data_IF_210889961084
#
_entry.id   IF_210889961084
#
_cell.length_a   1.000
_cell.length_b   1.000
_cell.length_c   1.000
_cell.angle_alpha   90.00
_cell.angle_beta   90.00
_cell.angle_gamma   90.00
#
_symmetry.space_group_name_H-M   'P 1'
#
loop_
_entity.id
_entity.type
_entity.pdbx_description
1 polymer ?
#
# COMPACT_ATOMS: atom_id res chain seq x y z
N UNK A 1 -32.85 6.09 -3.15
CA UNK A 1 -31.31 5.66 -3.29
C UNK A 1 -31.08 4.74 -3.23
N UNK A 2 -31.20 3.61 -2.73
CA UNK A 2 -31.16 2.23 -2.77
C UNK A 2 -31.31 1.76 -4.17
N UNK A 3 -32.55 1.81 -5.29
CA UNK A 3 -32.42 1.63 -6.39
C UNK A 3 -31.90 2.22 -7.00
N UNK A 4 -31.25 3.24 -7.20
CA UNK A 4 -30.25 3.88 -8.27
C UNK A 4 -29.15 3.13 -7.90
N UNK A 5 -28.46 2.95 -6.99
CA UNK A 5 -27.31 2.11 -6.54
C UNK A 5 -27.26 0.61 -7.17
N UNK A 6 -27.86 0.08 -7.06
CA UNK A 6 -28.75 -1.34 -7.57
C UNK A 6 -28.11 -1.02 -9.59
N UNK A 7 -29.43 0.08 -9.74
CA UNK A 7 -29.11 0.45 -10.98
C UNK A 7 -27.73 0.71 -11.94
N UNK A 8 -27.06 1.13 -10.87
CA UNK A 8 -25.81 1.70 -11.72
C UNK A 8 -24.57 0.68 -11.22
N UNK A 9 -25.00 -0.28 -10.43
CA UNK A 9 -23.89 -2.06 -10.35
C UNK A 9 -24.26 -2.89 -11.73
N UNK A 10 -25.56 -2.97 -11.72
CA UNK A 10 -26.63 -4.04 -12.98
C UNK A 10 -25.98 -3.31 -14.26
N UNK A 11 -25.98 -1.91 -14.58
CA UNK A 11 -25.76 -1.07 -15.94
C UNK A 11 -24.18 -1.61 -16.03
N UNK A 12 -22.84 -1.32 -15.15
CA UNK A 12 -21.80 -1.76 -15.37
C UNK A 12 -21.69 -3.04 -15.40
N UNK A 13 -22.06 -3.88 -14.68
CA UNK A 13 -22.43 -5.45 -15.05
C UNK A 13 -22.57 -5.50 -16.62
N UNK A 14 -23.28 -4.76 -16.91
CA UNK A 14 -23.91 -5.36 -18.55
C UNK A 14 -22.98 -4.25 -19.40
N UNK A 15 -22.77 -3.30 -19.18
CA UNK A 15 -21.33 -2.16 -19.76
C UNK A 15 -19.96 -3.37 -19.85
N UNK A 16 -19.36 -3.93 -18.95
CA UNK A 16 -18.40 -5.35 -18.15
C UNK A 16 -18.66 -6.31 -18.80
N UNK A 17 -19.77 -7.24 -19.11
CA UNK A 17 -20.29 -7.70 -20.14
C UNK A 17 -19.98 -7.61 -21.29
N UNK A 18 -20.59 -6.58 -21.91
CA UNK A 18 -20.86 -6.36 -23.65
C UNK A 18 -19.69 -5.55 -24.33
N UNK A 19 -18.66 -5.05 -23.22
CA UNK A 19 -17.12 -4.88 -23.64
C UNK A 19 -16.43 -6.09 -23.98
N UNK A 20 -16.47 -7.08 -22.88
CA UNK A 20 -15.82 -8.30 -22.65
C UNK A 20 -16.22 -9.31 -24.49
N UNK A 21 -17.51 -9.20 -24.52
CA UNK A 21 -17.99 -9.56 -26.03
C UNK A 21 -17.52 -8.75 -27.15
N UNK A 22 -17.24 -7.82 -27.07
CA UNK A 22 -16.45 -7.10 -28.11
C UNK A 22 -14.97 -7.74 -28.52
N UNK A 23 -14.81 -7.55 -27.25
CA UNK A 23 -13.42 -7.66 -26.79
C UNK A 23 -13.13 -9.28 -27.41
N UNK A 24 -14.13 -10.10 -27.47
CA UNK A 24 -13.98 -11.68 -27.24
C UNK A 24 -12.98 -11.72 -28.48
N UNK A 25 -13.21 -11.80 -29.55
CA UNK A 25 -12.44 -11.93 -31.02
C UNK A 25 -10.73 -11.75 -31.16
N UNK A 26 -10.37 -10.71 -30.20
CA UNK A 26 -8.95 -10.23 -29.73
C UNK A 26 -8.10 -11.15 -29.14
N UNK A 27 -6.74 -11.87 -29.97
CA UNK A 27 -5.77 -12.93 -29.41
C UNK A 27 -4.99 -12.73 -28.36
N UNK A 28 -5.25 -12.99 -27.20
CA UNK A 28 -4.47 -13.10 -26.20
C UNK A 28 -2.32 -12.91 -26.73
N UNK A 29 -1.96 -12.06 -26.66
CA UNK A 29 -0.41 -11.59 -26.57
C UNK A 29 0.44 -12.34 -25.51
N UNK A 30 1.25 -13.29 -25.96
CA UNK A 30 1.95 -14.16 -25.04
C UNK A 30 2.70 -13.81 -24.23
N UNK A 31 3.68 -12.49 -24.50
CA UNK A 31 4.63 -11.29 -23.93
C UNK A 31 3.84 -10.28 -23.41
N UNK A 32 2.79 -9.97 -23.18
CA UNK A 32 2.53 -8.65 -22.68
C UNK A 32 1.33 -8.88 -21.38
N UNK A 33 2.17 -8.33 -20.71
CA UNK A 33 1.69 -7.78 -19.45
C UNK A 33 0.77 -6.35 -18.58
N UNK A 34 -0.41 -6.59 -17.81
CA UNK A 34 -0.93 -5.61 -18.05
C UNK A 34 -0.72 -5.25 -16.45
N UNK A 35 -0.50 -4.04 -15.33
CA UNK A 35 -0.65 -3.32 -14.21
C UNK A 35 -1.42 -2.45 -14.01
N UNK A 36 -2.12 -2.00 -12.83
CA UNK A 36 -3.18 -1.63 -12.33
C UNK A 36 -2.66 -1.55 -10.59
N UNK A 37 -1.94 -0.10 -10.07
CA UNK A 37 -2.17 0.28 -9.23
C UNK A 37 -3.22 1.11 -8.66
N UNK A 38 -4.55 0.39 -7.60
CA UNK A 38 -5.42 1.58 -7.27
C UNK A 38 -6.16 2.16 -7.74
N UNK A 39 -6.51 1.18 -9.31
CA UNK A 39 -7.43 1.75 -10.06
C UNK A 39 -7.07 2.94 -10.86
N UNK A 40 -5.81 2.85 -11.32
CA UNK A 40 -5.03 3.75 -11.88
C UNK A 40 -4.86 4.95 -11.21
N UNK A 41 -4.07 4.87 -9.78
CA UNK A 41 -3.45 5.72 -8.95
C UNK A 41 -2.20 5.61 -9.46
N UNK A 42 -1.28 6.43 -10.28
CA UNK A 42 -0.14 6.75 -10.78
C UNK A 42 0.72 5.28 -10.76
N UNK A 43 1.83 5.49 -10.21
CA UNK A 43 2.99 4.21 -10.83
C UNK A 43 3.30 4.32 -9.07
N UNK A 44 3.04 3.09 -8.86
CA UNK A 44 3.77 2.76 -7.13
C UNK A 44 3.30 1.07 -6.81
N UNK A 45 3.53 1.05 -5.39
CA UNK A 45 3.32 0.00 -5.11
C UNK A 45 3.54 -1.26 -5.65
N UNK A 46 3.06 -2.68 -5.08
CA UNK A 46 3.62 -3.55 -5.45
C UNK A 46 3.85 -3.89 -7.00
N UNK A 47 3.13 -4.02 -7.76
CA UNK A 47 3.12 -4.05 -8.97
C UNK A 47 4.12 -2.97 -9.72
N UNK A 48 4.55 -1.75 -9.21
CA UNK A 48 5.42 -0.99 -9.83
C UNK A 48 6.78 -2.06 -9.41
N UNK A 49 7.09 -2.33 -8.30
CA UNK A 49 8.32 -3.25 -8.12
C UNK A 49 8.53 -4.40 -8.99
N UNK A 50 7.24 -5.20 -9.55
CA UNK A 50 7.61 -6.38 -10.30
C UNK A 50 7.58 -5.20 -11.42
N UNK A 51 6.97 -4.84 -12.05
CA UNK A 51 7.29 -3.71 -13.51
C UNK A 51 8.74 -3.32 -13.26
N UNK A 52 9.12 -2.93 -12.99
CA UNK A 52 10.68 -2.18 -12.63
C UNK A 52 11.53 -3.47 -13.04
N UNK A 53 11.54 -4.57 -11.92
CA UNK A 53 12.12 -5.90 -11.98
C UNK A 53 12.31 -6.53 -13.42
N UNK A 54 10.96 -6.69 -14.21
CA UNK A 54 10.32 -7.23 -15.48
C UNK A 54 10.98 -6.30 -16.81
N UNK A 55 11.19 -5.29 -16.56
CA UNK A 55 11.79 -3.91 -17.35
C UNK A 55 12.82 -4.09 -17.60
N UNK A 56 13.63 -4.34 -16.75
CA UNK A 56 14.96 -4.46 -16.55
C UNK A 56 15.62 -5.40 -16.82
N UNK A 57 15.28 -6.58 -16.51
CA UNK A 57 15.97 -7.78 -16.68
C UNK A 57 14.89 -8.66 -17.84
N UNK A 58 13.85 -8.36 -19.17
CA UNK A 58 13.40 -8.90 -19.80
C UNK A 58 12.61 -7.92 -20.88
N UNK A 59 13.34 -6.95 -21.35
CA UNK A 59 13.38 -5.72 -22.37
C UNK A 59 12.14 -6.07 -23.26
N UNK A 60 11.88 -7.10 -24.03
CA UNK A 60 11.26 -7.77 -25.18
C UNK A 60 9.93 -7.94 -25.04
N UNK A 61 9.30 -7.62 -23.35
CA UNK A 61 7.86 -8.05 -23.13
C UNK A 61 6.93 -6.38 -23.23
N UNK A 62 6.06 -6.48 -23.49
CA UNK A 62 5.01 -5.35 -23.80
C UNK A 62 4.55 -5.30 -22.55
N UNK A 63 5.04 -4.32 -21.63
CA UNK A 63 4.57 -3.54 -20.44
C UNK A 63 3.43 -2.33 -20.47
N UNK A 64 2.43 -2.86 -20.24
CA UNK A 64 1.39 -1.99 -19.94
C UNK A 64 1.30 -1.56 -18.77
N UNK A 65 0.89 -0.09 -18.23
CA UNK A 65 0.03 0.49 -17.46
C UNK A 65 -1.13 1.21 -17.38
N UNK A 66 -2.10 0.66 -16.64
CA UNK A 66 -3.55 1.40 -16.93
C UNK A 66 -3.16 2.14 -15.80
N UNK A 67 -3.40 3.77 -15.90
CA UNK A 67 -3.41 4.91 -14.93
C UNK A 67 -4.23 5.99 -15.56
N UNK A 68 -4.99 6.46 -14.42
CA UNK A 68 -5.91 8.37 -15.26
C UNK A 68 -5.21 9.14 -15.33
N UNK A 69 -3.62 9.27 -14.88
CA UNK A 69 -2.28 10.62 -15.32
C UNK A 69 -1.43 9.88 -15.65
N UNK A 70 -0.94 10.23 -16.97
CA UNK A 70 0.20 9.65 -17.87
C UNK A 70 1.84 10.27 -17.01
N UNK A 71 1.59 10.92 -16.07
CA UNK A 71 3.04 11.54 -15.46
C UNK A 71 4.00 10.43 -14.81
N UNK A 72 5.52 10.26 -14.73
CA UNK A 72 5.90 9.65 -13.95
C UNK A 72 6.26 8.48 -13.78
N UNK A 73 6.25 7.67 -15.16
CA UNK A 73 6.25 6.39 -15.64
C UNK A 73 7.86 6.14 -16.44
N UNK A 74 8.14 4.82 -16.23
CA UNK A 74 9.76 5.13 -16.82
C UNK A 74 9.77 4.73 -18.10
N UNK A 75 10.73 4.87 -19.00
CA UNK A 75 10.29 4.16 -20.61
C UNK A 75 10.65 3.19 -20.53
N UNK A 76 9.89 2.70 -21.43
CA UNK A 76 9.80 1.03 -21.38
C UNK A 76 8.74 0.73 -21.03
N UNK A 77 7.58 1.62 -20.62
CA UNK A 77 6.20 1.29 -20.08
C UNK A 77 5.56 2.20 -20.60
N UNK A 78 4.33 1.53 -21.46
CA UNK A 78 3.26 1.89 -22.00
C UNK A 78 2.29 2.06 -21.47
N UNK A 79 1.80 3.43 -21.50
CA UNK A 79 0.60 3.90 -19.98
C UNK A 79 -0.85 4.06 -21.21
N UNK A 80 -1.84 3.50 -20.22
CA UNK A 80 -2.81 3.65 -21.06
C UNK A 80 -3.80 4.16 -20.06
N UNK A 81 -4.88 5.37 -20.54
CA UNK A 81 -5.65 5.99 -19.66
C UNK A 81 -7.07 5.09 -18.94
N UNK A 82 -6.83 4.51 -17.91
CA UNK A 82 -7.64 3.82 -17.11
C UNK A 82 -8.99 3.92 -17.57
N UNK A 83 -10.12 2.86 -17.57
CA UNK A 83 -11.39 2.60 -17.80
C UNK A 83 -11.70 3.19 -19.32
N UNK A 84 -11.15 3.21 -20.26
CA UNK A 84 -11.26 4.07 -21.43
C UNK A 84 -11.36 2.46 -22.61
N UNK A 85 -11.28 2.27 -23.50
CA UNK A 85 -11.87 1.47 -24.48
C UNK A 85 -10.73 0.83 -24.64
N UNK A 86 -9.97 1.61 -25.10
CA UNK A 86 -7.80 0.98 -25.42
C UNK A 86 -7.79 0.02 -23.97
N UNK A 87 -8.07 0.61 -22.81
CA UNK A 87 -7.48 0.37 -21.41
C UNK A 87 -7.98 -1.10 -21.24
N UNK A 88 -9.70 -1.32 -21.86
CA UNK A 88 -9.89 -2.91 -21.89
C UNK A 88 -9.46 -3.35 -22.81
N UNK A 89 -8.96 -3.25 -24.06
CA UNK A 89 -8.42 -4.11 -24.96
C UNK A 89 -7.03 -4.54 -24.62
N UNK A 90 -6.51 -3.60 -24.42
CA UNK A 90 -4.77 -3.54 -23.57
C UNK A 90 -5.24 -5.18 -22.06
N UNK A 91 -6.60 -4.92 -21.53
CA UNK A 91 -6.57 -6.72 -20.45
C UNK A 91 -7.14 -7.75 -21.41
N UNK A 92 -8.07 -7.22 -22.30
CA UNK A 92 -8.07 -8.20 -23.24
C UNK A 92 -7.16 -9.16 -24.32
N UNK A 93 -6.31 -8.33 -24.51
CA UNK A 93 -4.90 -8.96 -24.90
C UNK A 93 -4.17 -9.09 -24.24
N UNK A 94 -3.32 -8.82 -23.38
CA UNK A 94 -2.17 -9.13 -22.07
C UNK A 94 -2.20 -10.78 -21.41
N UNK A 95 -1.23 -11.80 -21.99
CA UNK A 95 -1.18 -12.95 -21.00
C UNK A 95 -1.44 -12.70 -19.45
N UNK A 96 -0.74 -11.82 -19.11
CA UNK A 96 -1.06 -11.37 -17.13
C UNK A 96 -1.80 -9.92 -16.72
N UNK A 97 -1.95 -10.46 -15.96
CA UNK A 97 -2.75 -9.02 -15.07
C UNK A 97 -2.02 -8.86 -14.23
N UNK A 98 -1.82 -7.75 -13.36
CA UNK A 98 -0.66 -7.64 -11.84
C UNK A 98 -1.68 -6.23 -11.60
N UNK A 99 -2.47 -6.76 -10.39
CA UNK A 99 -3.22 -5.47 -9.56
C UNK A 99 -2.86 -5.50 -8.42
N UNK A 100 -3.45 -4.47 -7.72
CA UNK A 100 -2.79 -4.90 -6.24
C UNK A 100 -4.35 -4.16 -5.39
N UNK A 101 -5.26 -4.35 -5.92
CA UNK A 101 -6.50 -4.18 -5.73
C UNK A 101 -7.64 -4.48 -6.32
N UNK A 102 -8.68 -5.04 -5.89
CA UNK A 102 -10.14 -5.01 -7.00
C UNK A 102 -10.15 -4.23 -7.57
N UNK A 103 -10.01 -4.61 -9.25
CA UNK A 103 -10.52 -3.70 -10.06
C UNK A 103 -11.70 -3.40 -10.54
N UNK A 104 -12.59 -2.35 -10.44
CA UNK A 104 -13.54 -2.37 -10.78
C UNK A 104 -13.82 -2.23 -12.25
N UNK A 105 -13.09 -1.75 -12.85
CA UNK A 105 -13.31 -1.43 -14.37
C UNK A 105 -12.13 -2.68 -15.14
N UNK A 106 -12.56 -3.82 -14.63
CA UNK A 106 -12.38 -5.23 -14.81
C UNK A 106 -13.31 -5.68 -16.01
N UNK A 107 -12.83 -6.30 -17.30
CA UNK A 107 -13.09 -7.39 -18.04
C UNK A 107 -13.41 -8.57 -17.92
N UNK A 108 -14.07 -9.58 -18.43
CA UNK A 108 -14.47 -10.87 -18.05
C UNK A 108 -13.02 -11.51 -18.92
N UNK A 109 -12.04 -11.92 -17.45
CA UNK A 109 -11.02 -12.80 -17.84
C UNK A 109 -11.27 -13.87 -19.09
N UNK A 110 -10.30 -13.69 -20.04
CA UNK A 110 -10.33 -14.64 -21.01
C UNK A 110 -9.69 -16.04 -20.58
N UNK A 111 -9.87 -17.61 -21.05
CA UNK A 111 -9.14 -18.65 -20.95
C UNK A 111 -8.09 -18.53 -21.62
N UNK A 112 -6.44 -18.52 -20.67
CA UNK A 112 -5.38 -18.85 -20.99
C UNK A 112 -4.69 -17.58 -20.34
N UNK A 113 -5.50 -16.23 -19.71
CA UNK A 113 -5.03 -15.15 -19.08
C UNK A 113 -4.49 -15.47 -17.44
N UNK A 114 -3.86 -15.38 -17.50
CA UNK A 114 -3.25 -15.35 -15.91
C UNK A 114 -3.35 -13.85 -15.03
N UNK A 115 -4.59 -13.96 -14.07
CA UNK A 115 -4.31 -12.87 -12.69
C UNK A 115 -3.58 -13.07 -11.61
N UNK A 116 -2.41 -12.30 -11.45
CA UNK A 116 -1.99 -12.17 -10.28
C UNK A 116 -2.25 -11.14 -9.36
N UNK A 117 -2.87 -11.34 -7.94
CA UNK A 117 -3.19 -10.68 -6.97
C UNK A 117 -2.44 -9.73 -6.20
N UNK A 118 -1.78 -9.14 -5.69
CA UNK A 118 -0.49 -8.48 -5.11
C UNK A 118 -1.10 -8.15 -3.94
N UNK A 119 -2.80 -7.77 -3.79
CA UNK A 119 -2.62 -7.00 -2.44
C UNK A 119 -1.86 -5.66 -2.48
N UNK A 120 -2.06 -5.01 -1.19
CA UNK A 120 -1.66 -3.68 -0.73
C UNK A 120 -1.00 -3.41 0.92
N UNK A 121 -1.11 -4.72 1.05
CA UNK A 121 -0.43 -4.72 2.99
C UNK A 121 0.18 -6.40 3.31
N UNK A 122 0.80 -5.75 4.04
CA UNK A 122 1.27 -7.21 5.56
C UNK A 122 -0.14 -7.41 6.04
N UNK A 123 0.03 -7.99 7.53
CA UNK A 123 -0.93 -8.46 7.79
C UNK A 123 -2.15 -7.16 8.52
N UNK A 124 -3.24 -7.49 8.73
CA UNK A 124 -4.09 -6.04 8.81
C UNK A 124 -4.39 -5.96 10.41
N UNK A 125 -4.43 -4.88 11.08
CA UNK A 125 -4.96 -4.07 12.00
C UNK A 125 -6.47 -3.89 12.14
N UNK A 126 -7.00 -4.11 11.10
CA UNK A 126 -8.38 -3.95 10.74
C UNK A 126 -8.84 -5.51 10.48
N UNK A 127 -10.55 -5.67 11.17
CA UNK A 127 -11.05 -6.64 10.18
C UNK A 127 -11.12 -6.57 8.46
N UNK A 128 -10.72 -7.74 8.31
CA UNK A 128 -10.83 -7.77 6.32
C UNK A 128 -11.97 -9.10 6.56
N UNK A 129 -12.40 -8.98 4.86
CA UNK A 129 -12.88 -9.62 4.74
C UNK A 129 -14.40 -10.59 5.48
N UNK A 130 -14.37 -11.83 5.51
CA UNK A 130 -15.33 -12.58 6.56
C UNK A 130 -15.18 -12.18 8.08
N UNK A 131 -14.22 -11.05 8.48
CA UNK A 131 -14.10 -10.78 9.79
C UNK A 131 -15.08 -9.49 10.20
N UNK A 132 -15.47 -8.98 8.92
CA UNK A 132 -16.23 -7.99 9.02
C UNK A 132 -17.67 -8.12 8.26
N UNK A 133 -18.31 -7.48 9.06
CA UNK A 133 -19.97 -6.73 8.29
C UNK A 133 -19.83 -6.25 7.22
N UNK A 134 -20.39 -6.83 5.99
CA UNK A 134 -19.85 -6.08 4.96
C UNK A 134 -21.34 -6.08 3.28
N UNK A 135 -21.33 -5.14 3.25
CA UNK A 135 -22.53 -5.00 2.39
C UNK A 135 -22.24 -6.15 1.40
N UNK A 136 -23.44 -6.74 0.64
CA UNK A 136 -23.89 -7.84 0.06
C UNK A 136 -23.16 -7.48 -1.43
N UNK A 137 -23.21 -6.35 -2.09
CA UNK A 137 -22.55 -6.08 -3.60
C UNK A 137 -21.07 -5.61 -3.22
N UNK A 138 -20.30 -5.64 -2.51
CA UNK A 138 -18.85 -6.01 -2.18
C UNK A 138 -18.64 -7.21 -1.90
N UNK A 139 -19.39 -7.91 -1.05
CA UNK A 139 -19.31 -9.93 -1.16
C UNK A 139 -19.19 -10.06 -2.16
N UNK A 140 -20.15 -9.99 -3.28
CA UNK A 140 -20.28 -10.49 -4.38
C UNK A 140 -19.26 -10.25 -5.82
N UNK A 141 -18.49 -8.65 -4.91
CA UNK A 141 -17.47 -8.74 -6.23
C UNK A 141 -16.14 -9.18 -5.33
N UNK A 142 -15.91 -9.40 -4.39
CA UNK A 142 -14.85 -10.46 -3.48
C UNK A 142 -14.74 -11.86 -3.83
N UNK A 143 -16.17 -12.22 -4.44
CA UNK A 143 -16.25 -13.46 -4.44
C UNK A 143 -15.87 -13.98 -6.18
N UNK A 144 -16.30 -12.93 -6.74
CA UNK A 144 -16.31 -12.89 -8.52
C UNK A 144 -14.53 -12.79 -8.24
N UNK A 145 -13.98 -11.48 -8.09
CA UNK A 145 -12.39 -11.18 -8.39
C UNK A 145 -11.79 -12.38 -7.51
N UNK A 146 -11.87 -13.13 -6.23
CA UNK A 146 -11.31 -14.28 -5.52
C UNK A 146 -11.28 -15.85 -6.81
N UNK A 147 -12.76 -15.40 -7.68
CA UNK A 147 -12.96 -16.59 -8.29
C UNK A 147 -11.97 -17.02 -9.92
N UNK A 148 -11.34 -15.30 -10.16
CA UNK A 148 -11.11 -14.95 -11.34
C UNK A 148 -9.63 -14.39 -11.09
N UNK A 149 -8.72 -14.70 -10.06
CA UNK A 149 -7.46 -14.79 -9.76
C UNK A 149 -6.72 -16.39 -9.58
N UNK A 150 -5.95 -16.18 -9.81
CA UNK A 150 -5.02 -17.28 -10.45
C UNK A 150 -4.25 -17.73 -9.28
N UNK A 151 -3.19 -16.27 -8.99
CA UNK A 151 -2.55 -16.51 -7.92
C UNK A 151 -2.43 -15.20 -7.32
N UNK A 152 -2.62 -15.04 -5.47
CA UNK A 152 -2.12 -14.26 -4.77
C UNK A 152 -1.21 -14.23 -3.95
N UNK A 153 -0.29 -13.01 -3.93
CA UNK A 153 0.98 -12.95 -3.34
C UNK A 153 0.41 -12.98 -1.90
N UNK A 154 1.08 -13.58 -1.16
CA UNK A 154 1.24 -13.24 0.51
C UNK A 154 2.80 -12.60 0.96
N UNK A 155 2.61 -11.43 1.98
CA UNK A 155 3.80 -11.41 2.93
C UNK A 155 4.54 -12.02 3.35
N UNK A 156 3.53 -12.93 4.24
CA UNK A 156 4.16 -13.61 5.29
C UNK A 156 3.58 -15.09 5.45
N UNK A 157 3.51 -16.02 6.35
CA UNK A 157 2.50 -17.31 6.75
C UNK A 157 1.27 -16.54 7.47
N UNK A 158 1.84 -15.87 8.46
CA UNK A 158 0.43 -15.04 8.91
C UNK A 158 -0.76 -14.21 7.89
N UNK A 159 -0.26 -13.90 6.87
CA UNK A 159 -0.86 -12.70 6.12
C UNK A 159 -1.97 -14.34 5.36
N UNK A 160 -0.60 -15.39 4.90
CA UNK A 160 -1.28 -16.67 3.94
C UNK A 160 -2.39 -17.54 5.00
N UNK A 161 -1.98 -17.17 6.31
CA UNK A 161 -3.50 -17.92 7.54
C UNK A 161 -4.14 -16.97 7.16
N UNK A 162 -4.04 -15.35 7.42
CA UNK A 162 -5.23 -14.70 7.13
C UNK A 162 -6.48 -14.85 5.96
N UNK A 163 -5.58 -14.86 4.91
CA UNK A 163 -6.38 -15.23 3.44
C UNK A 163 -7.03 -16.31 3.47
N UNK A 164 -6.23 -17.57 3.84
CA UNK A 164 -7.19 -18.46 3.69
C UNK A 164 -8.33 -18.76 4.91
N UNK A 165 -8.14 -18.16 5.70
CA UNK A 165 -9.39 -17.64 7.14
C UNK A 165 -10.52 -17.08 6.19
N UNK A 166 -10.16 -15.86 6.29
CA UNK A 166 -10.85 -14.94 5.83
C UNK A 166 -11.37 -14.46 4.44
N UNK A 167 -10.37 -14.88 3.34
CA UNK A 167 -10.79 -14.39 1.84
C UNK A 167 -11.63 -15.57 1.48
N UNK A 168 -12.28 -14.98 0.63
CA UNK A 168 -13.12 -15.31 -0.82
C UNK A 168 -12.32 -16.47 -1.46
N UNK A 169 -10.87 -15.79 -1.22
CA UNK A 169 -9.97 -17.22 -2.22
C UNK A 169 -9.25 -18.46 -1.62
N UNK A 170 -9.14 -19.61 -2.38
CA UNK A 170 -9.25 -20.66 -2.26
C UNK A 170 -8.26 -20.86 -3.21
N UNK A 171 -7.23 -20.07 -4.32
CA UNK A 171 -6.24 -21.03 -5.16
C UNK A 171 -4.96 -20.44 -4.57
N UNK A 172 -4.39 -20.61 -5.53
CA UNK A 172 -2.47 -20.56 -5.15
C UNK A 172 -2.50 -19.45 -4.13
N UNK A 173 -1.67 -19.24 -2.96
CA UNK A 173 -1.21 -18.05 -2.22
C UNK A 173 0.59 -18.67 -2.84
N UNK A 174 0.99 -17.43 -2.76
CA UNK A 174 2.24 -17.94 -3.26
C UNK A 174 3.55 -16.66 -2.38
N UNK A 175 3.46 -17.60 -0.89
CA UNK A 175 3.82 -16.51 -0.45
C UNK A 175 5.83 -16.31 -0.56
N UNK A 176 5.84 -15.02 -0.94
CA UNK A 176 6.78 -14.54 -1.43
C UNK A 176 7.61 -12.77 -0.38
N UNK A 177 6.55 -12.38 0.25
CA UNK A 177 7.00 -11.01 0.52
C UNK A 177 6.28 -10.07 -0.22
N UNK A 178 6.23 -8.87 0.12
CA UNK A 178 6.08 -7.55 -0.94
C UNK A 178 7.21 -7.49 -1.62
N UNK A 179 6.63 -7.45 -2.98
CA UNK A 179 7.70 -6.24 -3.74
C UNK A 179 7.76 -4.92 -3.41
N UNK A 180 6.91 -4.29 -2.79
CA UNK A 180 7.47 -2.85 -2.79
C UNK A 180 8.15 -2.72 -1.09
N UNK A 181 8.61 -3.62 -1.27
CA UNK A 181 9.55 -4.18 0.80
C UNK A 181 10.71 -4.23 0.03
N UNK A 182 10.67 -4.70 -0.94
CA UNK A 182 12.77 -5.37 -1.41
C UNK A 182 13.40 -3.75 -1.43
N UNK A 183 13.13 -2.67 -1.43
CA UNK A 183 13.76 -1.40 -1.56
C UNK A 183 13.89 -1.02 -0.21
N UNK A 184 13.45 -1.73 0.66
CA UNK A 184 13.91 -1.56 2.15
C UNK A 184 15.17 -3.12 2.61
N UNK A 185 15.34 -3.67 1.73
CA UNK A 185 16.48 -4.24 1.95
C UNK A 185 17.61 -4.23 1.19
N UNK A 186 17.67 -3.37 -0.11
CA UNK A 186 18.40 -2.79 -1.08
C UNK A 186 18.61 -1.64 -1.13
N UNK A 187 18.50 -0.81 0.03
CA UNK A 187 18.43 0.90 0.14
C UNK A 187 19.74 1.32 0.44
N UNK A 188 20.73 0.34 0.60
CA UNK A 188 22.10 1.33 1.17
C UNK A 188 22.90 0.95 -0.61
N UNK A 189 22.31 0.14 -1.80
CA UNK A 189 22.41 0.49 -3.23
C UNK A 189 21.89 1.71 -4.06
N UNK A 190 20.78 2.33 -2.96
CA UNK A 190 20.46 3.24 -4.01
C UNK A 190 20.44 4.65 -3.26
N UNK A 191 21.81 5.12 -2.44
CA UNK A 191 22.47 6.01 -2.07
C UNK A 191 21.96 7.34 -2.55
N UNK A 192 22.64 7.75 -3.66
CA UNK A 192 22.47 8.48 -4.63
C UNK A 192 20.80 8.82 -4.81
N UNK A 193 20.24 8.09 -5.02
CA UNK A 193 18.50 8.19 -5.35
C UNK A 193 18.03 8.46 -4.13
N UNK A 194 18.07 8.35 -2.54
CA UNK A 194 17.58 8.77 -1.19
C UNK A 194 18.52 10.14 -0.77
N UNK A 195 20.00 10.45 -1.45
CA UNK A 195 20.10 11.77 -1.36
C UNK A 195 19.45 12.80 -2.47
N UNK A 196 18.74 12.32 -3.30
CA UNK A 196 18.19 13.44 -4.67
C UNK A 196 16.62 13.39 -3.54
N UNK A 197 16.31 12.61 -3.78
CA UNK A 197 14.81 12.51 -2.91
C UNK A 197 14.80 13.40 -1.13
N UNK A 198 16.38 13.21 -0.79
CA UNK A 198 16.18 14.14 0.32
C UNK A 198 16.39 15.56 0.07
N UNK A 199 17.18 15.91 -0.90
CA UNK A 199 17.81 17.68 -1.16
C UNK A 199 16.22 18.01 -2.05
N UNK A 200 14.97 17.32 -2.62
CA UNK A 200 13.99 17.56 -3.11
C UNK A 200 13.37 17.93 -2.32
N UNK A 201 13.17 17.31 -0.88
CA UNK A 201 12.84 17.56 0.11
C UNK A 201 13.28 18.80 1.31
N UNK A 202 14.21 18.95 1.05
CA UNK A 202 15.16 20.00 1.69
C UNK A 202 15.37 18.99 2.98
N UNK A 203 15.89 18.04 3.27
CA UNK A 203 16.19 17.35 4.34
C UNK A 203 17.59 17.51 4.30
N UNK A 204 18.80 17.73 5.18
CA UNK A 204 20.24 17.78 5.40
C UNK A 204 20.47 16.10 6.14
N UNK A 205 21.59 16.18 5.95
CA UNK A 205 22.22 14.84 6.41
C UNK A 205 21.86 14.23 7.88
N UNK A 206 21.98 15.70 8.48
CA UNK A 206 21.82 15.53 10.24
C UNK A 206 20.24 15.83 10.71
N UNK A 207 19.44 15.83 9.73
CA UNK A 207 18.34 15.96 10.46
C UNK A 207 17.61 14.96 10.46
N UNK A 208 16.93 14.53 11.66
CA UNK A 208 15.83 14.04 11.78
C UNK A 208 15.06 13.75 11.69
N UNK A 209 14.30 12.76 10.94
CA UNK A 209 13.13 12.12 9.89
C UNK A 209 11.73 11.69 10.86
N UNK A 210 11.17 12.79 11.16
CA UNK A 210 10.06 11.83 11.21
C UNK A 210 8.61 11.57 10.57
N UNK A 211 8.14 10.47 9.90
CA UNK A 211 6.88 10.23 9.46
C UNK A 211 5.62 9.84 10.00
N UNK A 212 4.97 10.95 9.92
CA UNK A 212 3.58 11.30 10.50
C UNK A 212 2.41 10.79 9.09
N UNK A 213 2.05 9.44 9.77
CA UNK A 213 0.95 8.59 8.55
C UNK A 213 -0.23 8.05 8.84
N UNK A 214 -1.18 8.95 9.41
CA UNK A 214 -2.51 8.25 10.11
C UNK A 214 -3.02 7.43 8.83
N UNK A 215 -4.09 6.44 9.65
CA UNK A 215 -5.01 6.13 8.79
C UNK A 215 -6.16 7.02 8.44
N UNK A 216 -7.34 6.87 7.49
CA UNK A 216 -8.61 7.61 7.33
C UNK A 216 -9.40 7.32 7.56
N UNK A 217 -10.39 7.95 8.57
CA UNK A 217 -11.73 7.13 9.12
C UNK A 217 -12.94 7.54 7.95
N UNK A 218 -13.78 6.39 8.20
CA UNK A 218 -14.71 5.98 6.79
C UNK A 218 -16.19 7.28 7.03
N UNK A 219 -16.03 7.48 8.22
CA UNK A 219 -16.91 8.64 8.89
C UNK A 219 -16.69 9.79 8.39
N UNK A 220 -15.27 10.14 7.49
CA UNK A 220 -14.75 11.63 7.37
C UNK A 220 -14.43 12.37 8.78
N UNK A 221 -14.03 11.87 9.29
CA UNK A 221 -13.94 12.14 11.27
C UNK A 221 -12.78 12.68 10.46
N UNK A 222 -12.09 14.50 11.06
CA UNK A 222 -10.91 15.02 11.33
C UNK A 222 -9.99 15.41 12.74
N UNK A 223 -11.34 14.71 13.57
CA UNK A 223 -10.73 15.06 15.25
C UNK A 223 -9.52 14.55 15.83
N UNK A 224 -9.36 12.93 15.36
CA UNK A 224 -7.89 12.57 15.33
C UNK A 224 -6.52 13.42 15.08
N UNK A 225 -7.08 14.05 14.23
CA UNK A 225 -5.86 15.19 14.00
C UNK A 225 -5.60 16.59 14.95
N UNK A 226 -5.85 16.29 15.75
CA UNK A 226 -5.67 17.15 17.06
C UNK A 226 -4.00 17.52 17.27
N UNK A 227 -3.05 17.64 16.69
CA UNK A 227 -1.75 17.73 16.83
C UNK A 227 -1.48 18.92 16.46
N UNK A 228 -0.59 20.13 17.44
CA UNK A 228 0.16 21.55 17.22
C UNK A 228 1.65 20.30 16.66
N UNK A 229 1.74 20.70 15.55
CA UNK A 229 2.95 19.96 14.83
C UNK A 229 4.36 21.39 15.19
N UNK A 230 4.16 22.50 15.13
CA UNK A 230 4.86 23.25 15.64
C UNK A 230 5.41 22.80 17.16
N UNK A 231 4.38 22.81 18.04
CA UNK A 231 5.07 22.38 19.76
C UNK A 231 5.77 20.72 19.46
N UNK A 232 5.06 20.23 18.83
CA UNK A 232 5.70 18.92 18.43
C UNK A 232 6.66 18.73 18.39
N UNK A 233 7.41 19.56 17.29
CA UNK A 233 8.49 19.77 16.30
C UNK A 233 9.12 20.23 17.36
N UNK A 234 9.41 21.38 18.08
CA UNK A 234 9.73 21.84 20.04
C UNK A 234 10.36 20.87 20.59
N UNK A 235 9.03 20.11 20.80
CA UNK A 235 9.55 18.89 22.04
C UNK A 235 10.35 17.94 21.68
N UNK A 236 10.21 17.44 20.46
CA UNK A 236 11.20 16.33 20.40
C UNK A 236 12.56 16.51 19.52
N UNK A 237 12.60 17.83 19.32
CA UNK A 237 13.95 18.74 19.05
C UNK A 237 14.39 18.72 20.38
N UNK A 238 13.54 19.27 21.24
CA UNK A 238 14.22 19.49 22.72
C UNK A 238 14.59 18.37 23.43
N UNK A 239 13.88 16.93 23.28
CA UNK A 239 14.12 15.88 23.92
C UNK A 239 15.56 15.30 23.45
N UNK A 240 15.13 14.79 22.04
CA UNK A 240 16.30 14.13 21.44
C UNK A 240 17.93 15.04 21.02
N UNK A 241 17.61 16.19 21.00
CA UNK A 241 18.99 17.03 21.14
C UNK A 241 19.28 16.93 19.47
N UNK A 242 18.32 17.02 18.55
CA UNK A 242 18.41 16.78 17.26
C UNK A 242 17.27 17.85 16.33
N UNK A 243 18.05 18.48 15.01
CA UNK A 243 17.06 19.01 14.32
C UNK A 243 16.29 18.05 14.02
N UNK A 244 14.77 18.59 13.59
CA UNK A 244 13.82 17.39 12.90
C UNK A 244 13.18 17.79 11.55
N UNK A 245 12.58 16.73 11.17
CA UNK A 245 12.06 17.55 9.75
C UNK A 245 10.60 16.35 9.71
N UNK A 246 9.64 16.92 10.10
CA UNK A 246 8.07 16.45 9.68
C UNK A 246 7.61 16.34 8.17
N UNK A 247 7.34 14.75 8.42
CA UNK A 247 6.95 14.35 6.81
C UNK A 247 5.91 13.75 7.38
N UNK A 248 4.73 14.57 6.44
CA UNK A 248 2.60 14.91 7.16
C UNK A 248 2.55 14.23 6.12
N UNK A 249 2.41 12.90 5.68
CA UNK A 249 1.53 11.82 4.77
C UNK A 249 0.42 11.25 4.90
N UNK A 250 -0.76 12.42 4.90
CA UNK A 250 -2.09 12.10 5.20
C UNK A 250 -2.53 10.76 4.36
N UNK A 251 -3.32 9.99 4.35
CA UNK A 251 -3.88 8.76 3.68
C UNK A 251 -5.19 9.72 2.60
N UNK A 252 -4.90 9.21 0.93
CA UNK A 252 -5.56 10.05 -0.16
C UNK A 252 -6.81 10.09 0.21
N UNK A 253 -7.47 9.03 0.81
CA UNK A 253 -8.96 9.40 1.23
C UNK A 253 -9.25 10.97 2.21
N UNK A 254 -8.24 11.23 2.94
CA UNK A 254 -8.19 12.12 3.83
C UNK A 254 -7.45 13.14 3.62
N UNK A 255 -6.76 13.36 2.00
CA UNK A 255 -5.97 14.05 1.92
C UNK A 255 -6.25 15.88 1.57
N UNK A 256 -7.30 16.10 1.39
CA UNK A 256 -7.88 17.36 2.04
C UNK A 256 -7.76 17.63 2.86
N UNK A 257 -7.73 16.96 4.04
CA UNK A 257 -7.21 17.70 5.30
C UNK A 257 -5.45 18.36 5.75
N UNK A 258 -4.96 18.22 4.68
CA UNK A 258 -3.26 18.96 4.44
C UNK A 258 -3.56 20.51 4.75
N UNK A 259 -5.03 20.74 3.87
CA UNK A 259 -5.38 22.43 4.04
C UNK A 259 -5.57 22.50 5.27
N UNK A 260 -5.62 21.45 6.49
CA UNK A 260 -5.89 22.51 8.11
C UNK A 260 -4.23 22.45 8.50
N UNK A 261 -3.41 22.10 8.02
CA UNK A 261 -1.90 21.95 9.07
C UNK A 261 -1.27 23.04 8.12
N UNK A 262 -0.09 24.23 9.10
CA UNK A 262 -0.02 24.76 8.12
C UNK A 262 1.86 24.35 8.32
N UNK A 263 2.08 24.25 6.76
CA UNK A 263 3.63 23.65 6.60
C UNK A 263 4.26 24.84 6.69
N UNK A 264 5.92 24.24 6.28
CA UNK A 264 6.79 25.14 6.93
C UNK A 264 8.11 24.33 6.26
N UNK A 265 9.39 25.49 6.29
CA UNK A 265 10.65 24.10 6.03
C UNK A 265 10.77 23.11 6.88
N UNK A 266 10.26 22.58 8.28
CA UNK A 266 10.45 21.86 8.71
C UNK A 266 9.30 20.73 8.96
N UNK A 267 8.08 21.48 8.48
CA UNK A 267 6.84 20.57 8.07
C UNK A 267 6.54 20.49 7.06
N UNK A 268 6.54 19.44 6.54
CA UNK A 268 6.58 19.25 5.02
C UNK A 268 5.20 18.36 4.57
N UNK A 269 4.49 18.90 3.81
CA UNK A 269 3.62 17.88 3.11
C UNK A 269 3.80 16.91 1.92
N UNK A 270 4.29 15.81 2.89
CA UNK A 270 4.04 14.64 2.12
C UNK A 270 2.79 13.81 1.49
N UNK A 271 1.61 14.72 1.82
CA UNK A 271 0.50 13.71 1.34
C UNK A 271 0.66 13.53 -0.12
N UNK A 272 0.73 14.12 -1.00
CA UNK A 272 0.64 14.02 -2.74
C UNK A 272 2.39 13.13 -3.07
N UNK A 273 3.10 12.93 -2.30
CA UNK A 273 4.20 12.24 -2.68
C UNK A 273 3.60 10.61 -3.10
N UNK A 274 4.53 10.18 -4.55
CA UNK A 274 4.06 9.13 -5.13
C UNK A 274 4.06 8.08 -4.20
N UNK A 275 5.17 7.88 -3.75
CA UNK A 275 5.98 6.12 -3.33
C UNK A 275 6.21 6.78 -1.70
N UNK A 276 5.74 5.88 -1.32
CA UNK A 276 5.25 5.74 0.42
C UNK A 276 6.82 5.06 1.15
N UNK A 277 7.46 4.05 -0.09
CA UNK A 277 8.72 3.27 0.79
C UNK A 277 9.96 4.33 0.75
N UNK A 278 9.90 5.07 -0.41
CA UNK A 278 10.80 6.06 -0.51
C UNK A 278 10.44 6.97 0.67
N UNK A 279 9.44 7.50 1.34
CA UNK A 279 9.17 8.10 2.51
C UNK A 279 9.76 7.60 3.62
N UNK A 280 9.18 5.83 3.92
CA UNK A 280 9.77 5.07 4.85
C UNK A 280 11.42 5.33 4.90
N UNK A 281 11.74 4.70 3.86
CA UNK A 281 13.03 5.05 3.60
C UNK A 281 14.04 6.42 4.29
N UNK A 282 14.01 7.46 3.86
CA UNK A 282 13.95 8.69 4.50
C UNK A 282 13.58 8.65 6.06
N UNK A 283 12.69 7.79 6.61
CA UNK A 283 11.92 8.70 8.08
C UNK A 283 12.92 7.81 8.69
N UNK A 284 13.63 8.51 10.36
CA UNK A 284 13.99 7.95 11.24
C UNK A 284 13.36 7.09 12.41
N UNK A 285 12.29 7.80 12.76
CA UNK A 285 10.61 7.26 13.11
C UNK A 285 9.68 7.36 12.25
N UNK A 286 8.76 5.96 12.35
CA UNK A 286 7.35 6.31 12.24
C UNK A 286 6.39 6.90 13.22
N UNK A 287 5.50 7.83 13.28
CA UNK A 287 4.07 7.89 13.91
C UNK A 287 3.05 7.95 12.92
N UNK A 288 2.53 6.92 13.79
CA UNK A 288 1.17 6.47 12.58
C UNK A 288 -0.31 5.67 14.05
N UNK A 289 -1.01 5.40 13.85
CA UNK A 289 -2.09 4.77 14.32
C UNK A 289 -2.96 3.22 13.77
N UNK A 290 -3.62 3.04 13.20
CA UNK A 290 -3.92 1.34 12.68
C UNK A 290 -3.38 1.00 11.47
N UNK A 291 -2.18 1.88 11.14
CA UNK A 291 -1.46 1.57 9.76
C UNK A 291 -0.82 0.80 9.21
N UNK A 292 -1.18 -0.19 8.53
CA UNK A 292 -0.46 -1.54 8.54
C UNK A 292 1.31 -1.02 7.81
N UNK A 293 1.71 0.05 7.29
CA UNK A 293 2.65 0.66 7.31
C UNK A 293 3.60 0.76 8.39
N UNK A 294 3.20 -0.21 9.49
CA UNK A 294 4.32 -0.66 11.04
C UNK A 294 5.21 -1.99 10.64
N UNK A 295 4.47 -2.45 9.54
CA UNK A 295 4.82 -3.90 9.34
C UNK A 295 6.43 -3.60 8.49
N UNK A 296 5.98 -2.59 7.40
CA UNK A 296 6.80 -2.12 6.24
C UNK A 296 8.04 -1.38 7.13
N UNK A 297 7.94 -0.89 8.38
CA UNK A 297 8.95 0.05 8.87
C UNK A 297 9.60 -0.93 10.00
N UNK A 298 9.08 -2.14 10.62
CA UNK A 298 9.48 -3.22 11.09
C UNK A 298 11.07 -3.99 10.47
N UNK A 299 10.90 -3.81 9.07
CA UNK A 299 11.72 -4.50 8.18
C UNK A 299 13.01 -3.31 8.21
N UNK A 300 12.87 -2.32 8.45
CA UNK A 300 14.20 -1.50 8.48
C UNK A 300 14.98 -1.67 9.73
N UNK A 301 14.18 -2.25 11.13
CA UNK A 301 15.08 -1.59 12.47
C UNK A 301 14.39 -0.34 13.11
N UNK A 302 13.71 0.03 12.60
CA UNK A 302 13.84 1.36 13.10
C UNK A 302 12.27 1.55 14.02
N UNK A 303 12.26 2.61 15.06
CA UNK A 303 11.07 2.96 15.75
C UNK A 303 10.09 3.32 15.71
N UNK A 304 8.91 2.82 16.02
CA UNK A 304 7.49 3.49 15.57
C UNK A 304 6.98 3.76 16.86
N UNK A 305 5.59 4.44 16.91
CA UNK A 305 4.69 5.28 17.71
C UNK A 305 3.58 5.40 17.08
N UNK A 306 3.18 4.53 18.06
CA UNK A 306 1.16 4.86 18.05
C UNK A 306 0.52 5.92 18.70
N UNK A 307 0.01 6.89 18.05
CA UNK A 307 -0.56 8.11 18.29
C UNK A 307 -2.39 7.30 18.06
N UNK A 308 -3.03 7.63 19.26
CA UNK A 308 -4.41 6.84 18.92
C UNK A 308 -5.25 7.08 19.58
N UNK A 309 -6.07 8.63 19.40
CA UNK A 309 -7.50 9.46 20.26
C UNK A 309 -8.32 8.82 20.13
N UNK A 310 -8.92 7.45 19.01
CA UNK A 310 -9.82 7.38 18.70
C UNK A 310 -10.07 5.79 18.85
N UNK A 311 -9.50 5.20 19.66
CA UNK A 311 -10.16 3.88 19.55
C UNK A 311 -11.30 2.93 19.51
N UNK A 312 -12.13 3.74 20.47
CA UNK A 312 -13.24 2.83 20.97
C UNK A 312 -14.13 3.25 19.39
N UNK A 313 -14.35 4.78 19.00
CA UNK A 313 -15.06 5.22 17.36
C UNK A 313 -14.18 4.11 16.45
N UNK A 314 -12.94 4.17 16.60
CA UNK A 314 -12.44 3.37 15.68
C UNK A 314 -12.99 1.58 14.89
N UNK A 315 -13.00 1.64 16.24
CA UNK A 315 -13.22 0.07 16.52
C UNK A 315 -14.95 -0.59 16.13
N UNK A 316 -15.38 0.17 16.61
CA UNK A 316 -16.60 -0.05 16.13
C UNK A 316 -17.23 0.97 14.90
N UNK A 317 -16.64 1.58 13.90
CA UNK A 317 -16.94 1.42 12.76
C UNK A 317 -16.29 0.95 11.75
N UNK A 318 -15.06 -0.07 11.72
CA UNK A 318 -14.26 -0.87 11.41
C UNK A 318 -13.91 -2.00 11.41
N UNK A 319 -13.40 -2.27 12.87
CA UNK A 319 -13.33 -3.38 13.56
C UNK A 319 -11.89 -3.19 13.63
N UNK A 320 -11.31 -4.22 14.88
CA UNK A 320 -9.81 -4.22 14.68
C UNK A 320 -9.77 -6.07 15.52
N UNK A 321 -8.58 -5.99 14.47
CA UNK A 321 -7.89 -7.38 14.79
C UNK A 321 -7.01 -7.71 15.84
N UNK A 322 -7.02 -8.80 16.23
CA UNK A 322 -6.10 -9.31 17.79
C UNK A 322 -4.74 -9.07 17.15
N UNK A 323 -4.22 -8.79 16.09
CA UNK A 323 -2.71 -8.43 15.66
C UNK A 323 -2.48 -6.93 15.98
N UNK A 324 -3.77 -6.27 16.38
CA UNK A 324 -3.44 -4.93 16.52
C UNK A 324 -3.32 -4.44 18.19
N UNK A 325 -4.01 -5.60 18.91
CA UNK A 325 -3.51 -5.36 20.57
C UNK A 325 -1.67 -6.19 20.83
N UNK A 326 -1.50 -7.31 19.75
CA UNK A 326 -1.00 -8.13 19.85
C UNK A 326 0.84 -7.30 19.80
N UNK A 327 0.66 -5.80 19.24
CA UNK A 327 1.92 -5.27 19.26
C UNK A 327 2.44 -4.76 20.72
N UNK A 328 4.14 -5.42 20.80
CA UNK A 328 4.60 -5.12 22.23
C UNK A 328 5.05 -3.59 22.31
N UNK A 329 4.15 -2.95 21.76
CA UNK A 329 4.50 -1.38 22.29
C UNK A 329 3.48 -1.01 23.08
N UNK A 330 3.58 0.60 23.47
CA UNK A 330 2.67 1.57 24.36
C UNK A 330 1.90 2.54 23.58
N UNK A 331 0.57 2.72 23.34
CA UNK A 331 -0.29 3.66 22.80
C UNK A 331 -0.27 5.06 23.35
N UNK A 332 0.21 5.87 22.52
CA UNK A 332 -0.36 7.58 23.22
C UNK A 332 -1.53 7.85 22.87
N UNK A 333 -2.56 8.36 23.76
CA UNK A 333 -3.72 8.70 23.54
C UNK A 333 -4.39 10.26 23.66
N UNK A 334 -3.28 11.07 23.61
CA UNK A 334 -3.80 12.71 23.71
C UNK A 334 -2.24 13.10 23.15
N UNK A 335 -2.89 14.23 22.78
CA UNK A 335 -1.66 15.19 22.60
C UNK A 335 -1.00 15.88 23.16
N UNK A 336 -1.48 16.00 24.41
CA UNK A 336 0.18 16.01 25.65
C UNK A 336 0.44 15.55 25.88
N UNK A 337 0.31 13.92 25.67
CA UNK A 337 1.18 12.75 26.27
C UNK A 337 2.35 12.64 24.78
N UNK A 338 1.83 13.01 23.87
CA UNK A 338 2.36 13.22 22.36
C UNK A 338 3.66 13.69 22.62
N UNK A 339 3.07 14.86 22.91
CA UNK A 339 4.44 16.27 23.12
C UNK A 339 5.32 15.53 24.19
N UNK A 340 4.86 14.84 25.41
CA UNK A 340 6.18 14.65 26.61
C UNK A 340 6.46 13.33 26.10
N UNK A 341 5.87 12.31 25.25
CA UNK A 341 6.50 10.91 25.56
C UNK A 341 7.21 10.72 24.17
N UNK A 342 6.57 11.13 23.36
CA UNK A 342 7.35 10.72 22.13
C UNK A 342 8.69 11.03 21.94
N UNK A 343 9.43 11.91 22.43
CA UNK A 343 11.22 11.41 22.33
C UNK A 343 11.39 10.87 23.31
N UNK A 344 10.92 10.77 24.07
CA UNK A 344 11.25 9.48 25.27
C UNK A 344 10.76 8.11 24.88
N UNK A 345 9.95 7.69 23.96
CA UNK A 345 9.65 6.83 23.63
C UNK A 345 10.59 6.64 21.39
N UNK A 346 10.60 7.12 21.44
CA UNK A 346 12.31 7.60 20.38
C UNK A 346 13.40 6.69 20.82
N UNK A 347 14.02 7.61 22.41
CA UNK A 347 15.06 6.92 23.11
C UNK A 347 15.30 5.98 23.39
N UNK A 348 14.24 5.32 23.95
CA UNK A 348 13.66 4.56 24.63
C UNK A 348 13.16 3.34 23.76
N UNK A 349 13.00 2.82 22.55
CA UNK A 349 12.74 2.29 22.06
C UNK A 349 13.21 0.98 22.23
N UNK A 350 12.01 -0.08 22.49
CA UNK A 350 12.22 -1.83 22.62
C UNK A 350 12.58 -2.78 21.54
N UNK A 351 13.88 -2.46 20.67
CA UNK A 351 14.45 -3.09 19.43
C UNK A 351 14.09 -4.81 19.52
N UNK A 352 14.22 -5.04 20.53
CA UNK A 352 14.65 -6.44 21.08
C UNK A 352 12.96 -7.35 20.69
N UNK A 353 12.13 -6.53 21.46
CA UNK A 353 10.79 -7.23 21.54
C UNK A 353 9.95 -6.97 20.39
N UNK A 354 10.53 -5.51 19.26
CA UNK A 354 10.01 -5.91 18.12
C UNK A 354 10.84 -6.56 17.10
N UNK A 355 11.85 -6.31 16.95
CA UNK A 355 12.62 -7.87 16.38
C UNK A 355 12.16 -8.82 16.18
N UNK A 356 11.65 -9.63 17.86
CA UNK A 356 10.90 -10.45 18.06
C UNK A 356 9.45 -10.73 17.21
N UNK A 357 8.80 -9.59 17.51
CA UNK A 357 7.32 -9.36 16.95
C UNK A 357 7.45 -10.10 15.58
N UNK A 358 8.25 -9.01 14.93
CA UNK A 358 8.42 -8.83 13.47
C UNK A 358 9.17 -10.54 13.09
N UNK A 359 9.81 -11.07 13.58
CA UNK A 359 10.47 -12.67 12.75
C UNK A 359 9.48 -13.80 13.31
N UNK A 360 8.54 -13.53 14.42
CA UNK A 360 7.05 -14.16 14.37
C UNK A 360 6.04 -13.67 13.51
N UNK A 361 5.40 -13.12 12.70
CA UNK A 361 4.73 -12.33 12.21
C UNK A 361 4.99 -12.35 10.76
N UNK A 362 5.93 -11.83 10.08
CA UNK A 362 6.83 -11.65 8.92
C UNK A 362 7.37 -12.49 8.38
N UNK A 363 7.80 -13.62 9.24
CA UNK A 363 8.82 -14.62 8.36
C UNK A 363 9.97 -14.21 8.05
N UNK A 364 11.21 -14.80 8.05
CA UNK A 364 12.66 -14.61 7.49
C UNK A 364 12.49 -14.88 6.53
N UNK A 365 11.42 -15.14 5.48
CA UNK A 365 11.42 -15.24 4.25
C UNK A 365 12.15 -14.23 3.20
N UNK A 366 11.95 -12.94 3.84
CA UNK A 366 12.17 -12.02 3.31
C UNK A 366 13.42 -11.54 2.85
N UNK A 367 14.14 -11.13 1.79
CA UNK A 367 15.46 -10.99 1.64
C UNK A 367 15.66 -10.03 0.36
N UNK A 368 14.62 -8.79 -0.10
CA UNK A 368 14.62 -8.44 -0.85
C UNK A 368 14.37 -9.00 -2.13
N UNK A 369 13.84 -9.93 -2.62
CA UNK A 369 13.86 -11.13 -3.60
C UNK A 369 12.49 -11.19 -4.44
N UNK A 370 11.43 -10.44 -3.72
CA UNK A 370 9.98 -10.66 -3.90
C UNK A 370 9.97 -10.32 -5.29
N UNK A 371 9.86 -8.86 -5.54
CA UNK A 371 10.30 -8.72 -7.18
C UNK A 371 10.32 -9.07 -8.44
N UNK A 372 12.09 -10.40 -8.18
CA UNK A 372 12.51 -10.92 -8.67
C UNK A 372 11.56 -12.17 -8.80
N UNK A 373 11.11 -13.48 -7.84
CA UNK A 373 10.51 -14.13 -7.44
C UNK A 373 8.81 -14.19 -8.42
N UNK A 374 8.28 -12.93 -8.01
CA UNK A 374 7.02 -12.86 -8.66
C UNK A 374 7.63 -13.00 -10.12
N UNK A 375 8.58 -11.86 -10.72
CA UNK A 375 8.68 -11.49 -12.37
C UNK A 375 9.16 -13.26 -12.61
N UNK A 376 9.53 -13.40 -12.43
CA UNK A 376 10.04 -14.94 -13.00
C UNK A 376 9.17 -16.09 -13.01
N UNK A 377 8.34 -15.93 -11.98
CA UNK A 377 6.77 -16.71 -12.10
C UNK A 377 5.93 -15.96 -12.73
N UNK A 378 5.94 -14.76 -13.59
CA UNK A 378 5.24 -14.12 -14.61
C UNK A 378 5.79 -14.58 -15.82
N UNK A 379 7.08 -14.81 -15.99
CA UNK A 379 7.49 -15.86 -17.16
C UNK A 379 7.52 -16.56 -17.22
N UNK A 380 7.26 -17.63 -16.66
CA UNK A 380 6.67 -18.95 -16.42
C UNK A 380 5.75 -18.93 -16.91
N UNK A 381 4.92 -18.32 -16.53
CA UNK A 381 2.99 -18.04 -17.34
C UNK A 381 3.13 -17.90 -18.28
N UNK A 382 4.21 -17.42 -19.26
CA UNK A 382 3.86 -16.73 -20.42
C UNK A 382 4.32 -17.83 -21.97
#
# INVERSE_FOLDING_TARGET
MIVLQYFKILARFVFMFLISAVLLPFKIKPNKIVFINFNGKGYGDNPKSICEYLRTTYPDLDLVWLARDNEGFPDGVRVVKYGTFQAFYEQASSKVWVYNVRAFARILKKRGQIYIQTWHGASSFKLIEKQADLPINYVLEAKYDARVTDIMISDSRKQTEEFQKYFWYSGEIFEVGMPRNDALFHYKEDYDKLNNIRKKLSIHSDDYVILYAPTFRDDGDASYLDINFERLLQCVEHGIKKKCKFLIRLHPNHSHLCNNISFNKNIINATFYSDMQELTLLADVLVTDYSSSIFDFMLLNKPYVRYVNDLEKYAELRGVSDTYYELPDSIIKTAEELYDLLPKKIENFDYDSIKKYRNEILCPIFNGTASENVGRRIIQEL
#
